data_IF_709527060166
#
_entry.id   IF_709527060166
#
_cell.length_a   1.000
_cell.length_b   1.000
_cell.length_c   1.000
_cell.angle_alpha   90.00
_cell.angle_beta   90.00
_cell.angle_gamma   90.00
#
_symmetry.space_group_name_H-M   'P 1'
#
loop_
_entity.id
_entity.type
_entity.pdbx_description
1 polymer ?
#
# COMPACT_ATOMS: atom_id res chain seq x y z
N UNK A 1 10.09 9.67 11.58
CA UNK A 1 8.61 9.17 11.22
C UNK A 1 8.38 8.17 10.43
N UNK A 2 8.50 6.56 10.53
CA UNK A 2 8.26 5.73 10.20
C UNK A 2 6.85 4.27 10.66
N UNK A 3 6.59 4.97 11.78
CA UNK A 3 5.21 3.92 12.61
C UNK A 3 4.21 3.66 11.67
N UNK A 4 3.91 4.54 10.72
CA UNK A 4 2.16 4.45 9.86
C UNK A 4 2.39 4.50 8.76
N UNK A 5 3.52 4.88 7.73
CA UNK A 5 4.27 4.92 6.55
C UNK A 5 3.31 3.52 5.89
N UNK A 6 3.70 2.49 6.33
CA UNK A 6 2.80 1.07 5.96
C UNK A 6 1.68 1.25 6.01
N UNK A 7 0.75 2.07 6.88
CA UNK A 7 -0.42 2.02 6.33
C UNK A 7 -1.14 3.09 5.17
N UNK A 8 -0.25 3.59 4.46
CA UNK A 8 -0.41 4.73 3.64
C UNK A 8 0.03 3.31 1.95
N UNK A 9 0.75 2.20 2.13
CA UNK A 9 0.49 1.70 1.32
C UNK A 9 -0.61 0.63 1.08
N UNK A 10 -1.34 0.29 2.51
CA UNK A 10 -2.12 -0.29 2.22
C UNK A 10 -4.15 0.65 1.63
N UNK A 11 -3.91 1.90 2.40
CA UNK A 11 -5.14 2.63 2.65
C UNK A 11 -4.70 4.02 1.32
N UNK A 12 -5.67 3.95 1.27
CA UNK A 12 -5.59 5.75 0.02
C UNK A 12 -5.34 6.46 1.60
N UNK A 13 -4.10 7.31 1.49
CA UNK A 13 -4.45 8.67 2.28
C UNK A 13 -3.50 9.88 1.66
N UNK A 14 -4.63 11.24 1.50
CA UNK A 14 -4.50 12.48 0.63
C UNK A 14 -3.00 12.64 1.17
N UNK A 15 -2.95 13.11 2.31
CA UNK A 15 -2.22 14.07 3.05
C UNK A 15 -0.91 13.44 3.03
N UNK A 16 -0.97 11.79 2.26
CA UNK A 16 0.45 11.13 2.64
C UNK A 16 1.38 11.99 1.07
N UNK A 17 1.14 12.35 0.24
CA UNK A 17 1.40 12.97 -0.79
C UNK A 17 2.57 11.57 -1.84
N UNK A 18 2.32 10.32 -1.63
CA UNK A 18 2.52 9.47 -2.20
C UNK A 18 2.07 9.33 -4.01
N UNK A 19 2.39 9.23 -4.63
CA UNK A 19 2.76 9.16 -6.10
C UNK A 19 1.29 8.18 -6.66
N UNK A 20 0.34 8.34 -7.33
CA UNK A 20 -0.48 7.48 -7.60
C UNK A 20 0.20 6.92 -8.33
N UNK A 21 1.25 6.63 -9.43
CA UNK A 21 1.47 6.30 -10.58
C UNK A 21 1.76 4.80 -10.21
N UNK A 22 1.63 3.82 -10.92
CA UNK A 22 0.76 2.57 -10.38
C UNK A 22 2.37 1.65 -10.96
N UNK A 23 3.34 1.74 -11.70
CA UNK A 23 4.74 1.66 -12.39
C UNK A 23 5.99 2.46 -11.43
N UNK A 24 5.58 3.45 -10.53
CA UNK A 24 6.40 3.59 -9.56
C UNK A 24 6.75 2.31 -8.62
N UNK A 25 8.13 2.54 -7.57
CA UNK A 25 8.43 1.70 -6.65
C UNK A 25 7.20 1.70 -5.67
N UNK A 26 7.26 2.61 -4.92
CA UNK A 26 6.03 3.01 -4.28
C UNK A 26 4.34 2.23 -4.94
N UNK A 27 4.13 2.51 -5.95
CA UNK A 27 2.71 1.69 -6.59
C UNK A 27 3.30 0.28 -6.80
N UNK A 28 4.35 -0.25 -7.19
CA UNK A 28 4.46 -1.56 -6.78
C UNK A 28 4.17 -2.22 -5.65
N UNK A 29 4.83 -1.33 -4.44
CA UNK A 29 4.65 -1.63 -3.16
C UNK A 29 3.51 -2.28 -2.70
N UNK A 30 2.78 -0.94 -3.41
CA UNK A 30 1.06 -0.77 -2.50
C UNK A 30 0.91 -1.91 -2.93
N UNK A 31 0.76 -2.69 -4.38
CA UNK A 31 0.11 -3.54 -5.09
C UNK A 31 0.55 -5.07 -4.60
N UNK A 32 1.40 -5.05 -4.39
CA UNK A 32 2.13 -6.22 -3.80
C UNK A 32 1.76 -6.83 -2.14
N UNK A 33 1.52 -5.36 -1.14
CA UNK A 33 0.97 -5.34 0.17
C UNK A 33 -0.75 -5.67 -0.14
N UNK A 34 -1.04 -5.00 -0.94
CA UNK A 34 -2.72 -4.97 -1.19
C UNK A 34 -3.11 -6.36 -1.02
N UNK A 35 -2.48 -6.97 -2.14
CA UNK A 35 -2.89 -8.92 -2.99
C UNK A 35 -2.20 -9.80 -1.38
N UNK A 36 -1.11 -9.37 -0.58
CA UNK A 36 -1.01 -10.27 0.37
C UNK A 36 -1.95 -10.35 1.53
N UNK A 37 -2.65 -8.96 1.57
CA UNK A 37 -3.66 -8.94 2.90
C UNK A 37 -4.93 -9.04 2.34
N UNK A 38 -5.31 -9.03 0.80
CA UNK A 38 -6.48 -9.63 0.14
C UNK A 38 -6.70 -11.11 0.57
N UNK A 39 -5.47 -11.96 -0.22
CA UNK A 39 -5.43 -13.20 0.23
C UNK A 39 -5.22 -14.21 1.29
N UNK A 40 -4.46 -12.80 2.64
CA UNK A 40 -4.61 -13.60 3.78
C UNK A 40 -6.28 -13.45 4.71
N UNK A 41 -6.86 -12.42 4.15
CA UNK A 41 -8.25 -12.15 4.61
C UNK A 41 -9.04 -13.12 3.95
N UNK A 42 -9.26 -13.56 2.43
CA UNK A 42 -9.68 -14.22 1.38
C UNK A 42 -9.27 -15.88 2.07
N UNK A 43 -8.41 -16.02 2.36
CA UNK A 43 -8.05 -17.35 2.53
C UNK A 43 -7.31 -18.04 3.73
N UNK A 44 -7.52 -16.80 4.50
CA UNK A 44 -6.84 -17.41 5.90
C UNK A 44 -4.92 -17.49 6.17
#
# INVERSE_FOLDING_TARGET
TAHADDIAHVFWMPDRNQTLDENSEIGIHRKRMARMWANFAKYG
#
